data_IF_475364756577
#
_entry.id   IF_475364756577
#
_cell.length_a   1.000
_cell.length_b   1.000
_cell.length_c   1.000
_cell.angle_alpha   90.00
_cell.angle_beta   90.00
_cell.angle_gamma   90.00
#
_symmetry.space_group_name_H-M   'P 1'
#
loop_
_entity.id
_entity.type
_entity.pdbx_description
1 polymer ?
#
# COMPACT_ATOMS: atom_id res chain seq x y z
N UNK A 1 -5.42 6.85 -3.04
CA UNK A 1 -6.09 6.65 -1.87
C UNK A 1 -8.04 6.79 -2.09
N UNK A 2 -8.70 6.22 -1.05
CA UNK A 2 -10.10 6.89 -0.71
C UNK A 2 -10.30 7.92 -1.42
N UNK A 3 -11.52 8.46 -2.00
CA UNK A 3 -11.71 9.89 -1.78
C UNK A 3 -12.53 10.42 -0.45
N UNK A 4 -12.63 11.22 0.12
CA UNK A 4 -12.82 11.68 1.19
C UNK A 4 -13.93 12.58 1.14
N UNK A 5 -14.22 12.41 2.39
CA UNK A 5 -16.04 13.18 2.23
C UNK A 5 -17.30 12.70 2.24
N UNK A 6 -17.82 12.53 3.08
CA UNK A 6 -19.22 12.31 2.91
C UNK A 6 -20.28 11.93 1.66
N UNK A 7 -19.84 13.01 1.06
CA UNK A 7 -20.90 13.66 -0.35
C UNK A 7 -20.11 11.96 -1.60
N UNK A 8 -19.09 11.23 -0.94
CA UNK A 8 -18.26 10.38 -2.31
C UNK A 8 -18.82 9.12 -1.38
N UNK A 9 -19.13 9.51 -0.31
CA UNK A 9 -19.39 8.32 0.42
C UNK A 9 -17.54 7.82 0.34
N UNK A 10 -17.31 8.71 1.01
CA UNK A 10 -15.53 8.39 0.71
C UNK A 10 -14.83 7.57 2.22
N UNK A 11 -14.02 7.55 2.10
CA UNK A 11 -13.13 6.27 3.11
C UNK A 11 -12.45 7.26 4.05
N UNK A 12 -12.54 6.99 5.73
CA UNK A 12 -12.29 7.91 7.00
C UNK A 12 -10.72 7.68 6.65
N UNK A 13 -10.20 9.10 7.20
CA UNK A 13 -8.62 9.01 6.85
C UNK A 13 -8.23 8.39 8.33
N UNK A 14 -7.25 7.39 8.19
CA UNK A 14 -6.19 6.81 9.19
C UNK A 14 -5.34 7.71 9.34
N UNK A 15 -4.53 8.28 10.32
CA UNK A 15 -3.64 9.15 10.52
C UNK A 15 -2.54 8.76 10.88
N UNK A 16 -1.74 9.49 11.14
CA UNK A 16 -0.64 9.17 12.15
C UNK A 16 -0.67 8.92 13.33
N UNK A 17 -1.57 9.48 13.87
CA UNK A 17 -1.75 9.29 15.59
C UNK A 17 -2.80 7.68 15.38
N UNK A 18 -3.05 7.30 14.85
CA UNK A 18 -3.59 5.97 14.93
C UNK A 18 -2.86 4.96 13.87
N UNK A 19 -1.75 4.99 13.58
CA UNK A 19 -0.91 4.47 12.83
C UNK A 19 0.18 4.12 13.94
N UNK A 20 0.49 5.00 14.94
CA UNK A 20 0.85 4.48 16.11
C UNK A 20 0.12 3.90 17.14
N UNK A 21 -1.02 4.44 17.54
CA UNK A 21 -1.96 3.42 18.29
C UNK A 21 -1.96 1.86 17.67
N UNK A 22 -1.82 1.54 16.45
CA UNK A 22 -2.08 -0.03 16.12
C UNK A 22 -0.54 -0.64 15.76
N UNK A 23 0.75 0.49 15.17
CA UNK A 23 2.12 -0.33 16.15
C UNK A 23 2.21 -0.43 17.65
N UNK A 24 1.49 0.58 18.63
CA UNK A 24 1.85 0.24 20.01
C UNK A 24 0.99 -1.08 20.57
N UNK A 25 0.30 -1.33 19.55
CA UNK A 25 -0.53 -3.13 19.80
C UNK A 25 0.35 -4.12 19.56
N UNK A 26 0.97 -3.60 18.66
CA UNK A 26 2.02 -4.64 18.11
C UNK A 26 0.84 -5.43 16.38
N UNK A 27 -0.07 -4.56 16.11
CA UNK A 27 -1.07 -5.26 15.33
C UNK A 27 -0.31 -5.29 13.97
N UNK A 28 0.74 -5.76 13.61
CA UNK A 28 1.03 -5.40 12.20
C UNK A 28 0.63 -5.98 11.14
N UNK A 29 0.01 -6.60 11.14
CA UNK A 29 -1.25 -7.40 9.67
C UNK A 29 -2.22 -6.42 9.18
N UNK A 30 -2.85 -5.57 10.84
CA UNK A 30 -3.55 -4.59 10.50
C UNK A 30 -3.61 -3.33 9.98
N UNK A 31 -2.18 -3.16 10.80
CA UNK A 31 -1.58 -2.03 10.30
C UNK A 31 -1.25 -1.89 8.55
N UNK A 32 -0.67 -3.15 8.24
CA UNK A 32 0.07 -3.60 7.10
C UNK A 32 -1.72 -3.38 5.69
N UNK A 33 -2.36 -4.26 6.19
CA UNK A 33 -4.03 -4.40 5.70
C UNK A 33 -4.50 -2.71 5.32
N UNK A 34 -4.02 -1.72 6.61
CA UNK A 34 -4.84 0.08 6.17
C UNK A 34 -4.18 0.62 5.46
N UNK A 35 -2.96 0.06 5.31
CA UNK A 35 -1.71 1.07 4.32
C UNK A 35 -1.85 0.43 2.58
N UNK A 36 -2.06 -0.68 3.03
CA UNK A 36 -2.06 -1.36 1.43
C UNK A 36 -3.74 -1.75 0.60
N UNK A 37 -3.72 -3.16 0.98
CA UNK A 37 -5.04 -3.61 0.17
C UNK A 37 -6.44 -2.79 0.54
N UNK A 38 -6.17 -2.06 1.88
CA UNK A 38 -7.90 -1.21 1.96
C UNK A 38 -7.63 0.23 2.01
N UNK A 39 -6.44 0.65 1.57
CA UNK A 39 -6.08 2.32 0.87
C UNK A 39 -5.73 2.22 -0.63
N UNK A 40 -4.69 2.02 -0.75
CA UNK A 40 -3.04 2.25 -1.72
C UNK A 40 -2.89 1.18 -3.53
N UNK A 41 -3.51 -0.33 -2.57
CA UNK A 41 -3.05 -1.11 -3.35
C UNK A 41 -4.17 -1.52 -4.20
N UNK A 42 -4.09 -0.90 -5.58
CA UNK A 42 -5.02 -1.23 -6.52
C UNK A 42 -5.44 -2.50 -6.76
N UNK A 43 -4.44 -3.20 -7.21
CA UNK A 43 -4.49 -4.95 -7.55
C UNK A 43 -5.05 -5.41 -6.31
N UNK A 44 -4.41 -5.86 -5.38
CA UNK A 44 -4.55 -6.20 -3.96
C UNK A 44 -6.23 -5.65 -3.49
N UNK A 45 -6.38 -4.74 -4.24
CA UNK A 45 -8.01 -4.04 -3.38
C UNK A 45 -8.95 -4.99 -3.72
N UNK A 46 -8.95 -4.82 -5.71
CA UNK A 46 -9.88 -6.05 -6.59
C UNK A 46 -9.91 -7.49 -6.10
N UNK A 47 -8.67 -7.90 -5.96
CA UNK A 47 -8.69 -9.32 -5.63
C UNK A 47 -8.96 -9.62 -4.07
N UNK A 48 -9.07 -8.51 -2.95
CA UNK A 48 -9.48 -9.03 -1.92
C UNK A 48 -10.67 -9.24 -2.03
N UNK A 49 -11.97 -8.62 -2.76
CA UNK A 49 -12.77 -7.94 -2.72
C UNK A 49 -13.32 -9.30 -3.16
N UNK A 50 -12.36 -10.36 -4.41
CA UNK A 50 -12.59 -11.41 -5.09
C UNK A 50 -12.83 -12.34 -4.05
N UNK A 51 -11.38 -12.72 -2.95
CA UNK A 51 -11.68 -13.73 -2.53
C UNK A 51 -12.44 -13.42 -0.70
N UNK A 52 -13.16 -12.02 -0.65
CA UNK A 52 -14.00 -12.08 0.40
C UNK A 52 -15.55 -12.31 -0.23
N UNK A 53 -15.53 -12.41 -1.73
CA UNK A 53 -16.73 -12.77 -2.28
C UNK A 53 -17.09 -14.28 -2.38
N UNK A 54 -15.54 -15.22 -2.39
CA UNK A 54 -15.84 -16.48 -2.52
C UNK A 54 -15.18 -17.14 -1.18
N UNK A 55 -15.24 -16.22 -0.29
CA UNK A 55 -14.69 -16.98 0.98
C UNK A 55 -13.55 -17.17 1.69
N UNK A 56 -12.44 -17.03 0.60
CA UNK A 56 -11.14 -17.23 0.30
C UNK A 56 -10.33 -16.52 1.29
N UNK A 57 -8.99 -17.15 1.68
CA UNK A 57 -8.15 -16.35 2.87
C UNK A 57 -8.25 -14.76 1.74
N UNK A 58 -7.11 -13.69 2.43
CA UNK A 58 -7.06 -12.62 2.57
C UNK A 58 -5.51 -12.71 1.10
N UNK A 59 -5.55 -12.13 0.12
CA UNK A 59 -4.69 -12.15 -0.64
C UNK A 59 -3.43 -11.80 0.23
N UNK A 60 -1.77 -11.88 0.01
CA UNK A 60 -0.85 -11.15 0.39
C UNK A 60 -0.72 -9.77 -0.22
N UNK A 61 -0.48 -8.70 0.72
CA UNK A 61 -0.42 -7.35 0.55
C UNK A 61 0.65 -7.29 -0.63
N UNK A 62 0.37 -6.01 -1.64
CA UNK A 62 1.61 -5.94 -2.68
C UNK A 62 2.22 -4.37 -2.10
N UNK A 63 3.21 -3.70 -3.32
CA UNK A 63 3.78 -2.34 -2.63
C UNK A 63 2.36 -1.47 -3.14
N UNK A 64 2.45 -0.40 -2.30
CA UNK A 64 1.67 0.71 -2.28
C UNK A 64 1.66 1.49 -3.28
N UNK A 65 0.54 2.21 -4.01
CA UNK A 65 0.78 2.61 -5.45
C UNK A 65 1.99 4.60 -4.71
N UNK A 66 1.39 5.04 -3.45
CA UNK A 66 1.67 6.44 -2.92
C UNK A 66 2.97 5.50 -3.17
N UNK A 67 3.95 4.66 -2.34
CA UNK A 67 5.65 4.31 -2.57
C UNK A 67 6.16 4.68 -4.10
N UNK A 68 5.27 3.72 -4.94
CA UNK A 68 6.09 4.39 -6.24
C UNK A 68 5.51 5.75 -7.42
N UNK A 69 4.68 6.38 -6.51
CA UNK A 69 4.73 8.11 -6.85
C UNK A 69 5.28 8.99 -6.13
N UNK A 70 6.62 8.27 -4.67
CA UNK A 70 7.04 9.22 -3.89
C UNK A 70 8.66 8.69 -4.73
N UNK A 71 9.13 7.96 -5.33
CA UNK A 71 9.74 7.22 -5.61
C UNK A 71 10.14 8.42 -7.16
N UNK A 72 8.95 7.99 -8.16
CA UNK A 72 9.09 9.03 -9.39
C UNK A 72 9.13 10.87 -9.02
N UNK A 73 8.63 10.92 -8.02
CA UNK A 73 8.55 12.59 -7.44
C UNK A 73 10.02 12.96 -6.85
N UNK A 74 11.00 11.80 -6.37
CA UNK A 74 11.86 12.15 -6.13
C UNK A 74 13.07 11.95 -7.42
N UNK A 75 13.11 11.41 -8.47
CA UNK A 75 13.27 11.05 -9.61
C UNK A 75 12.94 12.26 -10.38
N UNK A 76 11.94 12.83 -10.03
CA UNK A 76 12.08 14.33 -10.68
C UNK A 76 12.79 15.64 -10.28
N UNK A 77 12.77 15.61 -8.80
CA UNK A 77 13.90 16.33 -8.25
C UNK A 77 15.40 16.02 -8.95
N UNK A 78 16.03 15.67 -9.74
CA UNK A 78 16.97 14.66 -10.22
C UNK A 78 17.86 13.62 -9.08
N UNK A 79 17.10 12.94 -8.19
CA UNK A 79 17.65 11.94 -7.26
C UNK A 79 17.61 10.63 -7.73
N UNK A 80 18.43 9.96 -8.10
CA UNK A 80 18.43 7.97 -8.24
C UNK A 80 17.51 7.62 -7.37
N UNK A 81 16.47 7.46 -6.94
CA UNK A 81 16.28 6.43 -6.04
C UNK A 81 15.90 5.16 -6.38
N UNK A 82 16.76 3.91 -6.21
CA UNK A 82 16.34 2.76 -6.35
C UNK A 82 16.21 1.64 -5.65
N UNK A 83 15.00 0.72 -5.35
CA UNK A 83 15.02 -0.62 -4.62
C UNK A 83 16.40 -1.78 -4.87
N UNK A 84 16.76 -1.88 -3.92
CA UNK A 84 17.68 -2.99 -3.62
C UNK A 84 17.33 -3.84 -3.07
N UNK A 85 17.94 -5.17 -3.59
CA UNK A 85 17.22 -6.45 -2.90
C UNK A 85 18.85 -7.31 -2.62
N UNK A 86 18.80 -8.01 -1.23
CA UNK A 86 20.00 -8.48 -0.92
C UNK A 86 21.11 -7.99 -1.38
N UNK A 87 21.36 -6.53 -1.47
CA UNK A 87 22.85 -5.61 -1.52
C UNK A 87 22.99 -5.73 -3.13
N UNK A 88 22.34 -6.30 -3.96
CA UNK A 88 22.09 -5.90 -5.44
C UNK A 88 21.21 -4.89 -5.54
N UNK A 89 21.73 -4.27 -6.81
CA UNK A 89 20.87 -3.51 -7.45
C UNK A 89 19.27 -4.35 -7.85
N UNK A 90 18.04 -4.19 -7.84
CA UNK A 90 17.28 -4.50 -8.70
C UNK A 90 16.91 -4.31 -9.98
N UNK A 91 17.34 -5.29 -10.61
CA UNK A 91 17.22 -5.01 -12.64
C UNK A 91 16.04 -4.73 -12.86
N UNK A 92 15.98 -3.56 -13.74
CA UNK A 92 14.64 -3.28 -14.32
C UNK A 92 14.05 -3.97 -15.16
N UNK A 93 14.87 -5.19 -15.32
CA UNK A 93 14.01 -6.19 -16.08
C UNK A 93 12.86 -7.49 -15.00
N UNK A 94 12.92 -7.33 -14.02
CA UNK A 94 12.45 -8.50 -13.01
C UNK A 94 10.89 -8.65 -13.61
N UNK A 95 10.60 -7.43 -13.78
CA UNK A 95 8.75 -7.22 -14.01
C UNK A 95 8.40 -7.89 -15.28
N UNK A 96 8.03 -9.08 -15.01
CA UNK A 96 7.39 -10.19 -16.33
C UNK A 96 5.79 -10.41 -15.21
#
# INVERSE_FOLDING_TARGET
>A
QPLGGKAQFGGQRFGEMEVWALEAYGASHVLQEMLTVKSDDVPGRSKLFESLVKGENTPEPGIPEAFSVLVRELQGLGLEVKVMHDGEFARSDDRK
#
